data_IF_909102436478
#
_entry.id   IF_909102436478
#
_cell.length_a   1.000
_cell.length_b   1.000
_cell.length_c   1.000
_cell.angle_alpha   90.00
_cell.angle_beta   90.00
_cell.angle_gamma   90.00
#
_symmetry.space_group_name_H-M   'P 1'
#
loop_
_entity.id
_entity.type
_entity.pdbx_description
1 polymer ?
#
# COMPACT_ATOMS: atom_id res chain seq x y z
N UNK A 1 1.21 32.33 -28.34
CA UNK A 1 0.08 31.60 -28.38
C UNK A 1 0.97 30.53 -27.95
N UNK A 2 1.25 30.12 -26.93
CA UNK A 2 1.92 28.79 -26.48
C UNK A 2 1.50 27.98 -26.33
N UNK A 3 1.70 26.57 -27.64
CA UNK A 3 1.02 25.70 -26.88
C UNK A 3 1.41 24.85 -26.01
N UNK A 4 0.77 24.29 -24.84
CA UNK A 4 1.41 23.57 -23.63
C UNK A 4 1.17 22.31 -23.99
N UNK A 5 2.22 21.81 -24.79
CA UNK A 5 1.79 20.31 -25.43
C UNK A 5 1.72 19.39 -23.65
N UNK A 6 0.68 18.85 -23.90
CA UNK A 6 0.49 18.12 -22.55
C UNK A 6 1.04 17.13 -22.30
N UNK A 7 1.77 17.03 -21.20
CA UNK A 7 2.92 15.78 -21.39
C UNK A 7 1.55 14.41 -21.17
N UNK A 8 1.74 13.00 -21.98
CA UNK A 8 1.22 12.23 -22.23
C UNK A 8 1.86 11.61 -20.89
N UNK A 9 0.66 11.46 -20.11
CA UNK A 9 1.16 9.97 -19.04
C UNK A 9 1.23 8.71 -19.48
N UNK A 10 2.12 8.03 -19.70
CA UNK A 10 1.79 6.55 -20.31
C UNK A 10 1.40 6.11 -18.95
N UNK A 11 0.35 5.41 -18.32
CA UNK A 11 -0.26 4.69 -17.64
C UNK A 11 0.42 3.69 -17.23
N UNK A 12 1.56 3.89 -15.87
CA UNK A 12 2.31 3.22 -15.79
C UNK A 12 1.52 2.04 -14.98
N UNK A 13 1.75 0.52 -15.23
CA UNK A 13 1.23 -0.55 -13.96
C UNK A 13 2.11 -1.21 -13.48
N UNK A 14 2.17 -1.56 -12.16
CA UNK A 14 2.64 -3.05 -12.12
C UNK A 14 2.32 -3.99 -12.45
N UNK A 15 2.99 -4.99 -13.28
CA UNK A 15 2.79 -6.46 -13.76
C UNK A 15 3.12 -7.33 -12.45
N UNK A 16 1.60 -7.96 -12.06
CA UNK A 16 1.77 -9.14 -10.99
C UNK A 16 1.77 -10.43 -11.48
N UNK A 17 2.46 -11.66 -10.97
CA UNK A 17 1.80 -12.65 -11.41
C UNK A 17 1.06 -13.64 -10.57
N UNK A 18 0.61 -14.89 -10.45
CA UNK A 18 -0.43 -15.69 -9.59
C UNK A 18 0.40 -15.67 -8.28
N UNK A 19 1.94 -16.49 -8.40
CA UNK A 19 2.44 -15.80 -6.95
C UNK A 19 2.52 -14.69 -5.68
N UNK A 20 2.14 -13.77 -6.60
CA UNK A 20 2.25 -12.11 -5.85
C UNK A 20 0.71 -12.09 -5.21
N UNK A 21 -0.62 -12.82 -6.33
CA UNK A 21 -1.74 -12.93 -5.80
C UNK A 21 -2.17 -13.52 -4.57
N UNK A 22 -1.67 -14.66 -4.79
CA UNK A 22 -1.20 -16.10 -3.47
C UNK A 22 -0.98 -15.10 -2.12
N UNK A 23 0.26 -15.11 -2.29
CA UNK A 23 1.01 -14.09 -1.17
C UNK A 23 -0.06 -12.73 -0.53
N UNK A 24 -0.54 -11.97 -1.63
CA UNK A 24 -1.32 -11.00 -0.96
C UNK A 24 -2.54 -11.38 -0.20
N UNK A 25 -3.36 -12.38 -0.85
CA UNK A 25 -4.74 -13.47 -0.11
C UNK A 25 -3.58 -13.53 1.06
N UNK A 26 -2.83 -14.39 1.41
CA UNK A 26 -1.90 -14.98 2.31
C UNK A 26 -1.83 -13.62 3.42
N UNK A 27 -1.31 -12.47 3.06
CA UNK A 27 -0.79 -11.16 3.88
C UNK A 27 -2.58 -11.00 4.56
N UNK A 28 -3.52 -10.95 3.41
CA UNK A 28 -5.04 -10.32 4.07
C UNK A 28 -5.50 -11.55 4.88
N UNK A 29 -5.53 -12.83 5.23
CA UNK A 29 -5.60 -13.33 6.16
C UNK A 29 -4.54 -13.77 7.75
N UNK A 30 -3.68 -13.27 7.13
CA UNK A 30 -2.46 -13.02 8.33
C UNK A 30 -2.80 -11.32 9.09
N UNK A 31 -3.11 -10.78 8.27
CA UNK A 31 -3.38 -9.24 8.74
C UNK A 31 -4.51 -9.08 9.72
N UNK A 32 -5.75 -10.44 8.99
CA UNK A 32 -7.38 -10.48 9.96
C UNK A 32 -6.63 -10.93 10.99
N UNK A 33 -6.32 -12.28 10.53
CA UNK A 33 -6.05 -13.07 12.25
C UNK A 33 -5.16 -12.25 13.46
N UNK A 34 -4.19 -11.63 12.96
CA UNK A 34 -2.64 -10.86 13.74
C UNK A 34 -4.21 -9.64 14.58
N UNK A 35 -4.75 -8.91 13.49
CA UNK A 35 -5.28 -7.64 14.10
C UNK A 35 -6.96 -7.73 15.50
N UNK A 36 -7.37 -8.98 14.83
CA UNK A 36 -8.49 -8.97 15.54
C UNK A 36 -7.34 -10.07 17.32
N UNK A 37 -6.53 -10.84 17.47
CA UNK A 37 -5.41 -10.56 18.26
C UNK A 37 -5.08 -9.59 19.02
N UNK A 38 -4.42 -8.40 18.38
CA UNK A 38 -3.74 -7.18 18.78
C UNK A 38 -4.48 -6.23 19.60
N UNK A 39 -6.08 -6.16 19.27
CA UNK A 39 -7.48 -5.13 19.65
C UNK A 39 -7.82 -6.00 20.95
N UNK A 40 -7.68 -7.19 21.59
CA UNK A 40 -7.61 -7.72 22.89
C UNK A 40 -6.19 -7.01 23.69
N UNK A 41 -5.18 -6.71 23.63
CA UNK A 41 -4.14 -6.64 23.96
C UNK A 41 -4.13 -5.24 24.76
N UNK A 42 -3.89 -5.06 25.86
CA UNK A 42 -3.44 -4.09 26.88
C UNK A 42 -2.41 -3.12 26.46
N UNK A 43 -1.14 -3.88 26.25
CA UNK A 43 -0.27 -2.75 26.28
C UNK A 43 -0.35 -2.20 24.89
N UNK A 44 -1.15 -2.76 23.26
CA UNK A 44 -0.87 -1.91 22.47
C UNK A 44 -2.12 -1.18 22.31
N UNK A 45 -2.93 -1.22 23.59
CA UNK A 45 -4.64 -0.55 23.00
C UNK A 45 -4.29 0.99 22.63
N UNK A 46 -3.53 2.00 23.18
CA UNK A 46 -2.91 3.11 22.85
C UNK A 46 -2.36 3.10 21.24
N UNK A 47 -2.06 1.95 20.02
CA UNK A 47 -1.60 2.15 19.02
C UNK A 47 -1.13 1.16 18.37
N UNK A 48 -1.13 0.64 17.64
CA UNK A 48 -0.29 -0.39 16.42
C UNK A 48 -0.10 0.02 14.93
N UNK A 49 0.52 0.27 14.22
CA UNK A 49 0.84 0.21 13.16
C UNK A 49 1.25 -0.64 11.93
N UNK A 50 0.83 -0.72 10.30
CA UNK A 50 1.54 -1.22 9.99
C UNK A 50 2.37 -0.63 9.17
N UNK A 51 3.14 -1.80 8.86
CA UNK A 51 4.70 -0.91 7.84
C UNK A 51 4.91 -1.67 6.34
N UNK A 52 4.84 -0.92 5.63
CA UNK A 52 5.23 -1.50 4.10
C UNK A 52 6.50 -0.77 3.43
N UNK A 53 7.49 -1.88 3.76
CA UNK A 53 8.96 -1.51 3.15
C UNK A 53 8.86 -1.30 1.68
N UNK A 54 7.79 -1.92 0.68
CA UNK A 54 8.03 -1.84 -0.70
C UNK A 54 6.54 -1.69 -1.27
N UNK A 55 5.67 -0.93 -0.61
CA UNK A 55 4.41 -0.46 -0.96
C UNK A 55 4.12 -0.54 -2.69
N UNK A 56 4.65 -0.03 -3.83
CA UNK A 56 4.36 -0.51 -5.03
C UNK A 56 3.51 0.82 -5.35
N UNK A 57 2.58 -0.02 -5.99
CA UNK A 57 1.42 1.29 -6.47
C UNK A 57 -0.05 1.23 -5.48
N UNK A 58 -0.32 -0.16 -4.96
CA UNK A 58 -1.20 -0.18 -4.16
C UNK A 58 -2.23 -0.65 -4.52
N UNK A 59 -2.29 -1.22 -6.51
CA UNK A 59 -3.21 -1.46 -6.80
C UNK A 59 -2.45 -2.38 -8.05
N UNK A 60 -1.44 -3.23 -8.29
CA UNK A 60 -0.57 -3.56 -9.40
C UNK A 60 -1.74 -4.37 -10.54
N UNK A 61 -1.84 -4.86 -11.67
CA UNK A 61 -2.50 -5.44 -12.57
C UNK A 61 -1.88 -7.01 -13.04
N UNK A 62 -3.03 -7.63 -13.09
CA UNK A 62 -2.83 -8.79 -13.67
C UNK A 62 -1.91 -9.43 -14.75
N UNK A 63 -0.59 -10.05 -14.43
CA UNK A 63 -0.31 -10.55 -15.98
C UNK A 63 -0.80 -11.18 -16.87
N UNK A 64 -1.59 -12.25 -16.48
CA UNK A 64 -2.60 -13.53 -17.05
C UNK A 64 -4.19 -13.14 -17.44
N UNK A 65 -4.03 -11.83 -16.46
CA UNK A 65 -5.75 -11.52 -17.16
C UNK A 65 -5.78 -9.76 -16.30
N UNK A 66 -6.54 -9.09 -17.60
CA UNK A 66 -6.29 -7.63 -17.46
C UNK A 66 -7.55 -7.07 -16.47
N UNK A 67 -7.35 -7.31 -15.25
CA UNK A 67 -7.49 -6.94 -13.75
C UNK A 67 -6.76 -6.08 -12.74
N UNK A 68 -7.22 -5.63 -12.00
CA UNK A 68 -6.51 -4.61 -10.98
C UNK A 68 -6.57 -5.66 -9.45
N UNK A 69 -5.72 -5.83 -8.96
CA UNK A 69 -5.65 -6.29 -7.91
C UNK A 69 -5.50 -5.67 -6.53
N UNK A 70 -5.86 -5.68 -5.46
CA UNK A 70 -5.65 -4.62 -4.31
C UNK A 70 -4.06 -5.47 -3.58
N UNK A 71 -2.81 -4.63 -3.94
CA UNK A 71 -1.54 -4.63 -3.44
C UNK A 71 -1.73 -4.45 -1.67
N UNK A 72 -0.51 -4.69 -1.42
CA UNK A 72 -0.31 -5.11 0.35
C UNK A 72 -0.83 -3.38 1.01
N UNK A 73 -0.74 -2.35 0.47
CA UNK A 73 -1.16 -1.38 1.11
C UNK A 73 -2.55 -1.28 1.14
N UNK A 74 -3.27 -1.88 0.52
CA UNK A 74 -5.27 -1.76 0.56
C UNK A 74 -5.16 -2.84 1.29
N UNK A 75 -4.96 -4.22 0.77
CA UNK A 75 -4.83 -4.96 1.55
C UNK A 75 -4.95 -4.84 3.44
N UNK A 76 -4.02 -4.32 3.52
CA UNK A 76 -3.80 -3.90 4.76
C UNK A 76 -4.78 -2.39 5.23
N UNK A 77 -5.16 -1.53 4.49
CA UNK A 77 -6.64 -0.56 4.82
C UNK A 77 -7.72 -0.86 4.52
N UNK A 78 -8.27 -2.11 4.25
CA UNK A 78 -9.67 -2.68 4.08
C UNK A 78 -9.83 -3.49 5.09
N UNK A 79 -8.95 -3.95 5.86
CA UNK A 79 -8.89 -5.01 7.18
C UNK A 79 -10.33 -4.56 8.14
N UNK A 80 -11.12 -5.73 8.66
CA UNK A 80 -11.83 -5.52 9.54
C UNK A 80 -11.80 -4.59 10.64
N UNK A 81 -10.67 -5.20 11.52
CA UNK A 81 -9.33 -4.24 12.94
C UNK A 81 -8.86 -3.80 12.23
N UNK A 82 -9.24 -2.11 11.95
CA UNK A 82 -7.70 -1.53 11.29
C UNK A 82 -6.98 -1.11 12.00
N UNK A 83 -5.68 -1.09 11.60
CA UNK A 83 -4.86 -0.62 12.13
C UNK A 83 -4.75 1.04 12.77
N UNK A 84 -3.93 1.56 13.78
CA UNK A 84 -3.44 2.73 14.02
C UNK A 84 -3.32 3.79 12.94
N UNK A 85 -2.69 3.35 12.12
CA UNK A 85 -2.04 3.99 11.20
C UNK A 85 -1.03 3.11 10.35
N UNK A 86 -0.45 3.51 9.21
CA UNK A 86 0.33 2.92 8.35
C UNK A 86 0.91 3.86 7.78
N UNK A 87 2.62 3.42 7.41
CA UNK A 87 3.92 3.80 6.67
C UNK A 87 3.69 2.85 5.42
N UNK A 88 3.76 3.31 4.37
CA UNK A 88 4.07 2.98 3.06
C UNK A 88 5.45 3.66 3.02
N UNK A 89 6.53 2.61 2.55
CA UNK A 89 7.66 2.80 2.59
C UNK A 89 7.78 2.76 0.25
N UNK A 90 8.35 3.80 -0.36
CA UNK A 90 8.54 3.42 -2.09
C UNK A 90 9.15 4.49 -2.42
N UNK A 91 10.56 3.83 -3.42
CA UNK A 91 10.95 5.39 -3.66
C UNK A 91 11.18 5.68 -4.87
N UNK A 92 9.88 4.89 -6.15
CA UNK A 92 9.79 5.66 -7.38
C UNK A 92 8.80 6.50 -7.08
N UNK A 93 9.22 7.30 -7.96
CA UNK A 93 8.04 8.72 -8.19
C UNK A 93 6.98 8.66 -8.47
N UNK A 94 6.55 7.84 -10.02
CA UNK A 94 5.05 7.29 -10.21
C UNK A 94 4.61 6.54 -9.98
N UNK A 95 5.04 5.08 -8.91
CA UNK A 95 4.15 4.59 -7.43
C UNK A 95 3.50 5.50 -6.64
N UNK A 96 4.61 6.63 -6.06
CA UNK A 96 4.96 7.15 -4.68
C UNK A 96 3.05 8.22 -5.40
N UNK A 97 2.80 8.49 -6.39
CA UNK A 97 1.84 9.31 -6.98
C UNK A 97 0.89 8.23 -6.85
N UNK A 98 0.41 7.08 -7.65
CA UNK A 98 -0.33 5.92 -6.95
C UNK A 98 -0.77 6.14 -5.76
N UNK A 99 0.34 5.80 -4.94
CA UNK A 99 -0.01 6.08 -3.11
C UNK A 99 -0.76 7.13 -2.79
N UNK A 100 -0.34 8.40 -3.23
CA UNK A 100 -1.08 9.06 -2.55
C UNK A 100 -1.77 9.08 -3.59
N UNK A 101 -2.93 9.14 -4.52
CA UNK A 101 -4.27 8.58 -5.05
C UNK A 101 -4.74 7.39 -4.10
N UNK A 102 -4.01 6.78 -3.69
CA UNK A 102 -4.58 5.85 -2.75
C UNK A 102 -5.49 6.36 -1.49
N UNK A 103 -3.85 7.59 -0.97
CA UNK A 103 -4.21 7.68 0.52
C UNK A 103 -5.58 8.68 0.40
N UNK A 104 -6.37 9.49 -0.94
CA UNK A 104 -7.26 10.13 -1.23
C UNK A 104 -8.30 9.52 -1.42
N UNK A 105 -8.23 8.13 -1.27
CA UNK A 105 -9.57 7.10 -1.45
C UNK A 105 -9.39 6.33 0.24
N UNK A 106 -8.90 6.97 1.01
CA UNK A 106 -9.43 6.36 2.62
C UNK A 106 -8.72 7.30 3.36
N UNK A 107 -9.67 8.67 3.39
CA UNK A 107 -9.74 9.69 4.17
C UNK A 107 -9.72 9.56 5.24
N UNK A 108 -10.08 8.79 6.02
CA UNK A 108 -10.54 8.58 7.55
C UNK A 108 -9.30 7.25 8.19
N UNK A 109 -8.10 7.84 7.11
CA UNK A 109 -6.86 6.41 7.53
C UNK A 109 -5.92 7.71 8.07
N UNK A 110 -5.05 6.99 9.04
CA UNK A 110 -3.28 7.93 9.45
C UNK A 110 -2.18 7.74 7.89
N UNK A 111 -2.09 7.79 7.57
CA UNK A 111 -1.20 7.01 6.14
C UNK A 111 -0.82 8.15 5.97
N UNK A 112 1.11 7.83 5.98
CA UNK A 112 1.88 8.51 5.59
C UNK A 112 2.85 7.66 5.11
N UNK A 113 3.08 8.74 3.90
CA UNK A 113 4.05 7.81 2.71
C UNK A 113 5.25 8.51 2.83
N UNK A 114 6.35 7.90 3.02
CA UNK A 114 7.47 8.22 3.19
C UNK A 114 8.16 7.48 1.50
N UNK A 115 8.79 8.85 0.98
CA UNK A 115 9.77 8.44 -0.45
C UNK A 115 11.36 8.10 -0.26
N UNK A 116 11.36 7.27 -0.34
CA UNK A 116 13.05 6.56 -0.47
C UNK A 116 13.41 5.22 -0.31
N UNK A 117 14.60 4.68 -0.86
CA UNK A 117 14.73 3.36 -0.48
C UNK A 117 14.90 2.82 1.55
N UNK A 118 14.00 2.03 1.15
CA UNK A 118 14.13 1.19 2.68
C UNK A 118 14.95 1.13 3.08
N UNK A 119 15.84 -0.02 2.60
CA UNK A 119 17.19 0.34 3.09
C UNK A 119 18.08 1.20 4.07
N UNK A 120 17.94 2.28 3.24
CA UNK A 120 18.73 3.47 3.38
C UNK A 120 17.71 4.20 4.93
N UNK A 121 16.24 3.48 4.73
CA UNK A 121 15.39 4.51 5.60
C UNK A 121 14.75 4.05 6.98
N UNK A 122 15.46 2.57 7.11
CA UNK A 122 14.82 2.01 8.35
C UNK A 122 16.32 1.77 9.46
N UNK A 123 17.88 2.67 8.56
CA UNK A 123 18.76 2.82 9.86
C UNK A 123 18.91 3.90 10.60
N UNK A 124 17.99 4.63 10.85
CA UNK A 124 18.15 5.66 11.57
C UNK A 124 16.94 6.20 12.82
#
# INVERSE_FOLDING_TARGET
MVVLRGRRTTNQDDIIGPWSEDKLQLLGKYLHAYTVIMQGQRWCRNGYHYVDAFAGTGKPRARDEERYIDGSPRVALTIQHPFHGYIFIEKTPWRIQRLQELEQEFPDRDIRIREGDCNSTMLN
#
